data_IF_304792194489
#
_entry.id   IF_304792194489
#
_cell.length_a   1.000
_cell.length_b   1.000
_cell.length_c   1.000
_cell.angle_alpha   90.00
_cell.angle_beta   90.00
_cell.angle_gamma   90.00
#
_symmetry.space_group_name_H-M   'P 1'
#
loop_
_entity.id
_entity.type
_entity.pdbx_description
1 polymer ?
#
# COMPACT_ATOMS: atom_id res chain seq x y z
N UNK A 1 -0.93 -10.28 -15.29
CA UNK A 1 -1.41 -9.86 -14.31
C UNK A 1 -1.89 -8.30 -15.18
N UNK A 2 -3.01 -7.58 -14.73
CA UNK A 2 -3.34 -6.34 -15.19
C UNK A 2 -1.85 -5.39 -15.45
N UNK A 3 -1.36 -5.30 -14.39
CA UNK A 3 -0.18 -4.42 -14.72
C UNK A 3 0.63 -4.60 -15.35
N UNK A 4 1.10 -5.76 -15.62
CA UNK A 4 1.79 -5.99 -16.81
C UNK A 4 1.13 -5.81 -18.10
N UNK A 5 0.26 -5.46 -18.07
CA UNK A 5 -0.55 -4.75 -19.62
C UNK A 5 -0.17 -3.53 -19.43
N UNK A 6 -0.13 -2.81 -18.72
CA UNK A 6 0.62 -1.61 -18.26
C UNK A 6 1.77 -1.27 -18.89
N UNK A 7 2.78 -2.57 -18.19
CA UNK A 7 3.81 -2.41 -18.56
C UNK A 7 4.17 -2.48 -20.34
N UNK A 8 3.83 -3.85 -20.73
CA UNK A 8 4.04 -4.37 -22.10
C UNK A 8 3.15 -3.10 -22.97
N UNK A 9 2.05 -1.92 -22.47
CA UNK A 9 1.91 -1.30 -23.27
C UNK A 9 3.12 0.04 -23.10
N UNK A 10 3.36 0.37 -22.15
CA UNK A 10 4.26 1.30 -22.02
C UNK A 10 5.32 1.12 -22.87
N UNK A 11 5.98 0.15 -22.88
CA UNK A 11 7.04 -0.34 -23.80
C UNK A 11 6.74 -0.67 -25.30
N UNK A 12 5.21 -0.57 -25.79
CA UNK A 12 5.37 -0.81 -26.52
C UNK A 12 5.04 0.92 -27.68
N UNK A 13 4.46 1.50 -26.54
CA UNK A 13 4.45 3.17 -26.66
C UNK A 13 5.65 3.59 -27.28
N UNK A 14 6.86 3.09 -26.06
CA UNK A 14 8.51 3.52 -26.10
C UNK A 14 8.80 3.45 -27.48
N UNK A 15 8.28 2.28 -28.03
CA UNK A 15 8.94 1.58 -29.35
C UNK A 15 7.74 2.15 -30.18
N UNK A 16 6.79 2.62 -30.39
CA UNK A 16 6.00 3.51 -30.87
C UNK A 16 4.80 2.36 -31.50
N UNK A 17 5.10 1.31 -31.21
CA UNK A 17 4.06 0.41 -31.64
C UNK A 17 2.44 0.20 -31.33
N UNK A 18 2.19 1.63 -31.11
CA UNK A 18 0.71 2.05 -30.06
C UNK A 18 0.33 3.34 -31.36
N UNK A 19 -0.96 3.01 -31.28
CA UNK A 19 -1.33 4.40 -32.33
C UNK A 19 -2.37 4.58 -30.80
N UNK A 20 -3.24 6.16 -31.61
CA UNK A 20 -4.18 6.81 -30.73
C UNK A 20 -5.66 6.03 -30.48
N UNK A 21 -5.52 4.71 -31.81
CA UNK A 21 -6.61 3.82 -32.07
C UNK A 21 -6.59 2.70 -30.94
N UNK A 22 -5.70 2.51 -30.44
CA UNK A 22 -5.66 1.71 -29.53
C UNK A 22 -6.14 0.99 -27.82
N UNK A 23 -7.18 1.90 -27.74
CA UNK A 23 -7.85 2.16 -26.89
C UNK A 23 -6.97 2.84 -25.66
N UNK A 24 -7.89 2.71 -24.11
CA UNK A 24 -8.02 3.04 -23.01
C UNK A 24 -6.80 4.23 -22.73
N UNK A 25 -6.85 5.50 -22.50
CA UNK A 25 -5.42 6.59 -22.62
C UNK A 25 -5.23 6.06 -21.01
N UNK A 26 -5.99 5.96 -20.01
CA UNK A 26 -5.31 5.23 -18.88
C UNK A 26 -4.58 4.16 -18.25
N UNK A 27 -3.62 4.07 -17.75
CA UNK A 27 -3.29 2.59 -17.26
C UNK A 27 -4.54 1.96 -16.73
N UNK A 28 -4.46 0.87 -17.13
CA UNK A 28 -5.74 -0.04 -16.67
C UNK A 28 -5.38 -0.39 -14.71
N UNK A 29 -4.54 -0.25 -14.33
CA UNK A 29 -4.06 -0.35 -13.03
C UNK A 29 -4.99 1.12 -12.19
N UNK A 30 -5.11 2.46 -12.81
CA UNK A 30 -5.35 3.83 -12.52
C UNK A 30 -6.66 3.52 -12.45
N UNK A 31 -7.64 2.97 -13.89
CA UNK A 31 -9.08 2.55 -13.65
C UNK A 31 -9.56 1.51 -12.16
N UNK A 32 -8.99 0.41 -12.00
CA UNK A 32 -9.42 -0.14 -10.93
C UNK A 32 -9.26 0.54 -9.29
N UNK A 33 -8.19 1.38 -9.59
CA UNK A 33 -7.73 1.59 -8.28
C UNK A 33 -8.47 3.53 -8.03
N UNK A 34 -9.31 3.80 -9.22
CA UNK A 34 -10.63 4.64 -9.47
C UNK A 34 -11.69 3.69 -9.04
N UNK A 35 -12.21 2.80 -9.32
CA UNK A 35 -13.27 2.31 -8.89
C UNK A 35 -13.26 1.79 -7.35
N UNK A 36 -11.88 1.37 -6.88
CA UNK A 36 -11.76 0.77 -5.54
C UNK A 36 -11.67 1.94 -4.58
N UNK A 37 -11.19 3.03 -4.99
CA UNK A 37 -11.21 4.48 -4.39
C UNK A 37 -13.12 4.98 -4.18
N UNK A 38 -13.73 5.09 -5.37
CA UNK A 38 -14.86 5.29 -5.45
C UNK A 38 -15.80 4.01 -4.77
N UNK A 39 -15.92 3.20 -4.77
CA UNK A 39 -16.45 2.48 -3.93
C UNK A 39 -15.47 1.24 -3.37
N UNK A 40 -15.89 1.44 -1.89
CA UNK A 40 -14.34 1.13 -0.82
C UNK A 40 -15.24 0.03 -0.15
N UNK A 41 -16.64 -0.86 -0.96
CA UNK A 41 -17.14 -2.29 -0.44
C UNK A 41 -16.30 -3.08 -1.60
N UNK A 42 -16.05 -2.67 -2.67
CA UNK A 42 -15.43 -4.02 -3.08
C UNK A 42 -13.64 -3.91 -2.73
N UNK A 43 -13.22 -3.36 -2.12
CA UNK A 43 -11.47 -2.92 -2.01
C UNK A 43 -11.51 -4.17 -1.14
N UNK A 44 -11.81 -4.76 0.09
CA UNK A 44 -11.12 -5.60 0.63
C UNK A 44 -11.58 -7.23 -0.29
N UNK A 45 -12.63 -7.38 -0.78
CA UNK A 45 -13.22 -8.43 -1.79
C UNK A 45 -12.06 -8.78 -2.78
N UNK A 46 -11.63 -7.85 -3.55
CA UNK A 46 -10.87 -7.53 -4.61
C UNK A 46 -9.36 -7.86 -3.61
N UNK A 47 -8.98 -7.31 -2.91
CA UNK A 47 -7.83 -7.67 -2.37
C UNK A 47 -7.61 -9.23 -1.91
N UNK A 48 -8.48 -9.93 -1.42
CA UNK A 48 -8.75 -11.10 -1.18
C UNK A 48 -8.47 -12.35 -2.20
N UNK A 49 -8.69 -11.98 -3.27
CA UNK A 49 -9.02 -12.38 -5.03
C UNK A 49 -7.04 -12.68 -5.37
N UNK A 50 -6.23 -11.87 -4.53
CA UNK A 50 -5.32 -12.12 -5.15
C UNK A 50 -4.04 -13.08 -4.07
N UNK A 51 -3.47 -14.01 -4.89
CA UNK A 51 -3.12 -15.73 -4.33
C UNK A 51 -1.06 -14.39 -4.40
N UNK A 52 -0.80 -13.85 -5.68
CA UNK A 52 0.17 -13.27 -5.75
C UNK A 52 0.47 -11.96 -5.29
N UNK A 53 0.88 -12.13 -4.01
CA UNK A 53 1.65 -11.37 -2.81
C UNK A 53 2.09 -9.50 -3.51
N UNK A 54 3.17 -9.93 -4.47
CA UNK A 54 3.87 -8.79 -5.20
C UNK A 54 2.32 -7.82 -5.31
N UNK A 55 1.32 -8.53 -6.33
CA UNK A 55 0.21 -7.52 -7.26
C UNK A 55 -0.33 -7.17 -6.14
N UNK A 56 -0.76 -7.63 -4.96
CA UNK A 56 -1.80 -7.51 -3.86
C UNK A 56 -0.97 -5.95 -3.21
N UNK A 57 0.08 -6.54 -3.11
CA UNK A 57 1.14 -5.19 -2.48
C UNK A 57 1.31 -3.94 -3.13
N UNK A 58 1.47 -3.78 -4.42
CA UNK A 58 1.10 -3.34 -5.34
C UNK A 58 0.39 -2.10 -5.63
N UNK A 59 -1.09 -2.72 -5.49
CA UNK A 59 -2.24 -2.05 -5.72
C UNK A 59 -2.25 -1.19 -4.38
N UNK A 60 -1.98 -1.91 -2.88
CA UNK A 60 -2.32 -1.33 -1.87
C UNK A 60 -1.29 0.11 -1.91
N UNK A 61 0.01 -0.14 -2.21
CA UNK A 61 1.06 1.11 -2.40
C UNK A 61 0.44 2.01 -3.17
N UNK A 62 0.55 1.35 -4.37
CA UNK A 62 -0.43 2.48 -5.47
C UNK A 62 -1.84 3.42 -4.52
N UNK A 63 -2.47 2.49 -3.90
CA UNK A 63 -3.93 2.91 -3.34
C UNK A 63 -3.36 4.11 -2.26
N UNK A 64 -2.47 4.42 -1.68
CA UNK A 64 -2.05 5.30 -0.36
C UNK A 64 -1.33 6.35 -1.70
N UNK A 65 -0.73 6.28 -2.83
CA UNK A 65 0.29 6.94 -3.55
C UNK A 65 -0.99 8.49 -3.55
N UNK A 66 -2.20 8.12 -4.16
CA UNK A 66 -3.25 8.62 -4.48
C UNK A 66 -3.21 10.02 -3.52
N UNK A 67 -2.80 9.38 -2.24
CA UNK A 67 -3.15 10.39 -0.54
C UNK A 67 -1.78 11.27 -0.20
N UNK A 68 -0.63 11.35 -0.72
CA UNK A 68 0.14 11.39 -0.64
C UNK A 68 0.46 13.00 -1.00
N UNK A 69 0.37 14.12 -0.51
CA UNK A 69 0.51 15.30 -1.12
C UNK A 69 2.16 15.60 -2.15
N UNK A 70 1.97 14.80 -2.63
CA UNK A 70 2.85 15.42 -4.14
C UNK A 70 3.32 17.16 -3.72
N UNK A 71 4.50 17.50 -3.26
CA UNK A 71 5.24 18.49 -3.52
C UNK A 71 5.22 19.45 -4.78
N UNK A 72 4.39 20.41 -5.04
CA UNK A 72 3.83 20.83 -5.81
C UNK A 72 4.94 21.81 -7.08
N UNK A 73 6.27 20.80 -6.98
CA UNK A 73 7.50 21.60 -7.96
C UNK A 73 7.59 20.39 -8.70
N UNK A 74 7.06 20.00 -9.43
CA UNK A 74 7.58 18.72 -10.84
C UNK A 74 7.94 19.90 -12.11
N UNK A 75 9.04 20.31 -12.40
CA UNK A 75 9.20 21.09 -13.22
C UNK A 75 9.66 19.40 -14.67
N UNK A 76 9.00 19.92 -15.92
CA UNK A 76 8.09 19.25 -17.39
C UNK A 76 9.32 18.33 -17.72
N UNK A 77 10.53 17.53 -17.01
CA UNK A 77 11.28 16.59 -17.42
C UNK A 77 12.11 16.03 -16.07
N UNK A 78 11.36 15.58 -15.48
CA UNK A 78 12.39 14.38 -14.35
C UNK A 78 11.59 12.94 -14.90
N UNK A 79 12.66 12.24 -14.93
CA UNK A 79 12.41 10.63 -15.35
C UNK A 79 11.09 10.26 -13.82
N UNK A 80 10.64 9.22 -14.64
CA UNK A 80 9.74 8.34 -14.51
C UNK A 80 9.78 7.95 -12.91
N UNK A 81 10.46 7.47 -12.54
CA UNK A 81 10.57 7.61 -11.00
C UNK A 81 9.82 8.16 -9.87
N UNK A 82 8.47 7.23 -10.38
CA UNK A 82 7.67 7.00 -8.82
C UNK A 82 8.24 6.49 -8.07
N UNK A 83 8.61 7.45 -7.32
CA UNK A 83 9.37 7.25 -5.78
C UNK A 83 8.21 5.76 -5.32
N UNK A 84 8.65 4.48 -5.82
CA UNK A 84 8.43 3.49 -5.67
C UNK A 84 7.79 3.40 -3.58
N UNK A 85 6.73 3.31 -3.30
CA UNK A 85 6.18 3.84 -2.11
C UNK A 85 6.49 2.28 -1.56
N UNK A 86 6.64 2.08 -0.06
CA UNK A 86 7.30 0.65 0.18
C UNK A 86 5.63 0.79 1.47
N UNK A 87 5.60 -0.38 2.03
CA UNK A 87 5.11 -0.44 3.34
C UNK A 87 5.69 0.47 4.49
N UNK A 88 7.32 0.86 4.72
CA UNK A 88 7.24 1.59 5.57
C UNK A 88 7.31 3.01 5.81
N UNK A 89 7.47 3.74 4.05
CA UNK A 89 6.65 4.92 4.13
C UNK A 89 5.35 5.16 3.60
N UNK A 90 4.38 3.93 3.91
CA UNK A 90 2.67 4.31 3.86
C UNK A 90 2.27 3.82 5.11
N UNK A 91 3.39 3.49 6.41
CA UNK A 91 2.87 3.57 7.63
C UNK A 91 3.48 5.05 8.19
N UNK A 92 4.17 5.47 7.60
CA UNK A 92 4.83 6.82 8.26
C UNK A 92 4.15 7.86 7.72
N UNK A 93 3.17 7.95 6.92
CA UNK A 93 1.78 8.42 6.75
C UNK A 93 0.92 9.08 8.13
N UNK A 94 1.29 7.76 8.77
CA UNK A 94 0.13 7.73 10.27
C UNK A 94 1.17 7.82 11.14
N UNK A 95 2.56 8.12 11.67
CA UNK A 95 3.25 8.27 12.67
C UNK A 95 3.03 8.62 13.71
N UNK A 96 2.74 10.02 13.40
CA UNK A 96 2.82 11.25 14.45
C UNK A 96 0.88 11.13 14.42
N UNK A 97 0.54 12.07 14.99
CA UNK A 97 -0.71 12.63 15.34
C UNK A 97 -1.64 13.55 14.30
N UNK A 98 -0.55 14.74 14.02
CA UNK A 98 -0.67 15.27 12.68
C UNK A 98 -0.83 14.71 11.88
N UNK A 99 0.74 13.78 11.04
CA UNK A 99 0.46 12.74 9.81
C UNK A 99 -1.19 12.20 9.80
N UNK A 100 -1.27 11.57 10.72
CA UNK A 100 -2.54 10.58 10.58
C UNK A 100 -3.96 11.42 10.73
N UNK A 101 -3.83 12.80 11.42
CA UNK A 101 -4.88 13.47 10.73
C UNK A 101 -5.53 14.13 10.01
N UNK A 102 -4.18 14.43 9.11
CA UNK A 102 -4.10 14.95 7.74
C UNK A 102 -4.42 13.63 6.48
N UNK A 103 -4.25 12.88 6.97
CA UNK A 103 -4.89 11.29 6.37
C UNK A 103 -6.30 10.52 6.12
N UNK A 104 -6.47 10.79 7.89
CA UNK A 104 -8.29 10.76 8.30
C UNK A 104 -8.69 12.08 7.46
N UNK A 105 -8.55 12.79 7.14
CA UNK A 105 -9.69 13.74 6.31
C UNK A 105 -9.36 13.41 4.73
N UNK A 106 -8.23 12.43 4.08
CA UNK A 106 -8.32 12.32 3.24
C UNK A 106 -8.92 10.99 2.60
N UNK A 107 -9.19 10.24 3.69
CA UNK A 107 -9.23 8.69 3.48
C UNK A 107 -10.22 8.19 5.07
N UNK A 108 -10.75 7.23 4.56
CA UNK A 108 -11.73 6.71 5.37
C UNK A 108 -11.33 5.94 6.27
N UNK A 109 -10.89 5.64 7.90
CA UNK A 109 -10.02 5.44 8.54
C UNK A 109 -9.78 4.05 8.48
N UNK A 110 -11.39 2.99 7.92
CA UNK A 110 -11.87 1.93 8.06
C UNK A 110 -10.50 0.93 7.33
N UNK A 111 -10.94 1.85 5.58
CA UNK A 111 -10.46 1.74 4.57
C UNK A 111 -8.62 1.89 4.75
N UNK A 112 -8.39 2.64 5.36
CA UNK A 112 -6.67 2.66 6.03
C UNK A 112 -6.16 1.45 7.12
N UNK A 113 -7.21 1.39 7.60
CA UNK A 113 -7.15 -0.02 8.35
C UNK A 113 -6.59 -1.18 7.48
N UNK A 114 -7.91 -1.12 7.22
CA UNK A 114 -7.82 -2.64 6.17
C UNK A 114 -6.94 -2.59 4.99
N UNK A 115 -6.21 -1.40 4.29
CA UNK A 115 -4.76 -1.60 3.63
C UNK A 115 -3.68 -1.99 4.52
N UNK A 116 -3.43 -1.29 5.42
CA UNK A 116 -2.41 -1.61 6.07
C UNK A 116 -2.12 -3.25 6.76
N UNK A 117 -3.56 -3.36 7.21
CA UNK A 117 -3.66 -4.95 7.91
C UNK A 117 -3.35 -5.82 6.67
N UNK A 118 -3.83 -5.89 5.33
CA UNK A 118 -3.29 -6.34 4.49
C UNK A 118 -2.32 -6.67 3.71
N UNK A 119 -1.44 -5.37 4.17
CA UNK A 119 -0.03 -4.96 3.87
C UNK A 119 0.80 -5.63 5.03
N UNK A 120 0.50 -5.83 5.99
CA UNK A 120 1.45 -6.74 7.00
C UNK A 120 1.18 -7.87 7.22
N UNK A 121 -0.47 -8.28 6.62
CA UNK A 121 -0.24 -10.02 5.94
C UNK A 121 1.18 -10.11 5.39
N UNK A 122 1.12 -9.42 3.58
CA UNK A 122 1.88 -9.75 3.25
C UNK A 122 3.49 -9.79 3.19
N UNK A 123 3.35 -8.77 4.75
CA UNK A 123 4.74 -8.96 5.04
C UNK A 123 5.22 -10.07 5.94
N UNK A 124 4.22 -10.81 6.53
CA UNK A 124 4.36 -11.62 7.25
C UNK A 124 4.83 -13.33 6.38
N UNK A 125 3.89 -12.98 4.90
CA UNK A 125 4.19 -13.90 4.21
C UNK A 125 5.24 -14.37 3.58
N UNK A 126 6.01 -12.88 3.13
CA UNK A 126 7.15 -13.11 2.21
C UNK A 126 8.38 -13.02 3.45
N UNK A 127 8.14 -12.60 4.65
CA UNK A 127 9.74 -12.97 5.46
C UNK A 127 9.86 -14.35 5.98
N UNK A 128 10.52 -15.14 4.60
CA UNK A 128 10.68 -15.99 4.75
C UNK A 128 11.23 -17.01 3.85
N UNK A 129 10.69 -16.40 3.00
CA UNK A 129 10.81 -17.20 1.45
C UNK A 129 11.82 -16.65 0.88
N UNK A 130 13.53 -17.48 0.98
CA UNK A 130 14.50 -16.74 -0.14
C UNK A 130 14.62 -16.57 -1.27
N UNK A 131 13.64 -16.66 -2.28
CA UNK A 131 13.55 -16.95 -3.80
C UNK A 131 13.26 -15.34 -3.70
N UNK A 132 12.32 -14.52 -2.85
CA UNK A 132 11.77 -13.30 -3.21
C UNK A 132 12.72 -12.48 -2.27
N UNK A 133 13.08 -12.66 -1.20
CA UNK A 133 13.91 -11.92 -0.44
C UNK A 133 14.11 -10.63 -0.87
N UNK A 134 14.63 -10.24 -1.93
CA UNK A 134 15.29 -8.69 -2.62
C UNK A 134 14.20 -7.89 -3.07
N UNK A 135 12.85 -8.57 -3.79
CA UNK A 135 12.04 -7.78 -3.66
C UNK A 135 11.21 -7.52 -2.71
N UNK A 136 10.60 -8.51 -1.96
CA UNK A 136 10.23 -7.94 -0.82
C UNK A 136 10.81 -7.24 -0.12
N UNK A 137 12.23 -7.47 0.13
CA UNK A 137 12.72 -6.19 0.37
C UNK A 137 12.61 -4.74 0.26
N UNK A 138 12.52 -4.90 -0.63
CA UNK A 138 12.55 -3.48 -1.64
C UNK A 138 11.07 -2.76 -1.81
N UNK A 139 10.22 -3.64 -1.19
CA UNK A 139 8.76 -3.30 -1.58
C UNK A 139 8.37 -2.85 0.56
N UNK A 140 8.72 -3.59 0.90
CA UNK A 140 8.80 -3.09 2.36
C UNK A 140 9.16 -2.20 3.39
N UNK A 141 10.93 -1.52 2.67
CA UNK A 141 11.98 -0.64 2.95
C UNK A 141 12.46 -0.95 4.36
N UNK A 142 11.85 -1.21 4.94
CA UNK A 142 12.34 -1.73 6.58
C UNK A 142 12.40 -3.31 7.37
N UNK A 143 12.97 -3.81 7.95
CA UNK A 143 12.66 -5.42 8.57
C UNK A 143 11.33 -4.81 9.16
N UNK A 144 11.11 -6.55 9.34
CA UNK A 144 9.57 -6.86 10.01
C UNK A 144 9.26 -6.76 11.15
N UNK A 145 10.73 -6.39 12.22
CA UNK A 145 10.46 -5.92 12.95
C UNK A 145 10.04 -4.43 13.14
N UNK A 146 10.40 -3.46 12.63
CA UNK A 146 10.16 -1.96 12.19
C UNK A 146 9.39 -2.04 11.23
N UNK A 147 8.72 -2.66 10.76
CA UNK A 147 7.25 -2.73 10.26
C UNK A 147 6.31 -3.00 11.42
N UNK A 148 6.45 -3.63 11.78
CA UNK A 148 5.45 -4.23 13.04
C UNK A 148 5.24 -3.26 14.16
N UNK A 149 6.68 -2.78 14.77
CA UNK A 149 6.43 -1.57 15.75
C UNK A 149 5.72 -0.19 15.17
N UNK A 150 6.01 0.25 13.94
CA UNK A 150 5.24 1.26 13.33
C UNK A 150 3.61 0.40 12.70
N UNK A 151 3.76 -0.36 12.22
CA UNK A 151 2.17 -0.85 12.08
C UNK A 151 1.40 -0.69 13.55
N UNK A 152 2.34 -1.35 14.48
CA UNK A 152 1.20 -0.78 15.65
C UNK A 152 1.12 0.78 16.43
N UNK A 153 1.93 1.49 15.90
CA UNK A 153 1.88 3.08 16.18
C UNK A 153 0.73 4.07 15.15
N UNK A 154 0.88 3.22 14.24
CA UNK A 154 -0.22 3.99 12.94
C UNK A 154 -1.34 3.60 13.50
N UNK A 155 -1.68 2.36 13.33
CA UNK A 155 -3.71 1.87 14.54
C UNK A 155 -3.35 2.75 15.68
N UNK A 156 -2.25 2.79 16.52
CA UNK A 156 -2.62 3.38 18.14
C UNK A 156 -3.04 4.85 17.77
N UNK A 157 -2.49 5.78 16.29
CA UNK A 157 -2.76 6.80 16.22
C UNK A 157 -4.35 6.78 15.21
N UNK A 158 -4.22 6.30 14.86
CA UNK A 158 -5.60 6.31 14.10
C UNK A 158 -6.54 6.14 15.24
N UNK A 159 -6.49 5.66 16.10
CA UNK A 159 -7.38 5.06 16.98
C UNK A 159 -7.66 6.32 17.92
N UNK A 160 -6.36 6.94 17.82
CA UNK A 160 -6.58 8.51 19.11
C UNK A 160 -7.22 9.37 18.36
N UNK A 161 -7.04 9.83 17.21
CA UNK A 161 -7.80 10.66 16.33
C UNK A 161 -9.14 10.17 16.07
N UNK A 162 -9.83 8.87 15.96
CA UNK A 162 -11.09 8.33 15.57
C UNK A 162 -11.01 7.76 16.59
N UNK A 163 -11.78 8.09 18.10
CA UNK A 163 -12.09 6.72 18.88
C UNK A 163 -13.04 5.49 18.83
N UNK A 164 -14.12 6.39 18.14
CA UNK A 164 -15.28 5.46 17.24
C UNK A 164 -14.76 4.67 16.19
N UNK A 165 -13.70 4.79 15.90
CA UNK A 165 -13.42 3.67 14.92
C UNK A 165 -13.31 2.00 15.08
N UNK A 166 -14.40 1.57 13.53
CA UNK A 166 -14.76 0.30 13.96
C UNK A 166 -13.61 -0.48 13.52
N UNK A 167 -12.90 -1.66 14.06
CA UNK A 167 -12.15 -2.35 13.89
C UNK A 167 -12.33 -3.89 13.21
N UNK A 168 -12.40 -4.11 12.73
CA UNK A 168 -12.30 -6.03 12.03
C UNK A 168 -12.21 -6.88 13.05
N UNK A 169 -12.36 -8.04 12.24
CA UNK A 169 -11.81 -8.83 13.10
C UNK A 169 -10.35 -9.60 12.91
N UNK A 170 -10.50 -9.31 11.30
CA UNK A 170 -9.14 -9.35 10.50
C UNK A 170 -8.27 -8.65 10.34
N UNK A 171 -8.33 -6.91 11.26
CA UNK A 171 -7.32 -6.12 11.55
C UNK A 171 -6.79 -6.03 12.64
N UNK A 172 -7.70 -6.41 13.78
CA UNK A 172 -7.49 -6.71 15.60
C UNK A 172 -6.57 -8.49 14.89
N UNK A 173 -6.47 -9.33 14.27
CA UNK A 173 -5.80 -10.43 14.11
C UNK A 173 -4.30 -10.02 13.74
N UNK A 174 -4.38 -9.25 12.85
CA UNK A 174 -3.09 -8.78 12.22
C UNK A 174 -2.61 -7.48 13.21
N UNK A 175 -2.95 -6.54 14.07
CA UNK A 175 -2.52 -5.76 15.24
C UNK A 175 -2.46 -6.23 16.76
N UNK A 176 -3.06 -7.84 16.98
CA UNK A 176 -2.27 -8.70 17.54
C UNK A 176 -1.20 -9.31 17.48
N UNK A 177 -0.83 -9.87 16.50
CA UNK A 177 0.07 -10.51 15.43
C UNK A 177 1.18 -9.25 15.47
N UNK A 178 1.18 -8.48 15.09
CA UNK A 178 2.10 -7.34 14.92
C UNK A 178 2.62 -6.90 16.25
N UNK A 179 1.72 -6.96 17.52
CA UNK A 179 2.26 -6.02 19.04
C UNK A 179 3.21 -7.68 19.24
N UNK A 180 2.73 -8.63 19.14
CA UNK A 180 3.42 -9.87 19.57
C UNK A 180 4.82 -9.79 18.93
N UNK A 181 5.08 -9.92 17.90
CA UNK A 181 6.19 -10.08 17.07
C UNK A 181 6.87 -9.02 17.42
N UNK A 182 6.95 -7.75 17.50
CA UNK A 182 7.05 -6.74 18.21
C UNK A 182 7.72 -7.05 19.43
N UNK A 183 7.26 -7.29 20.34
CA UNK A 183 7.86 -8.04 21.84
C UNK A 183 8.23 -8.77 21.70
N UNK A 184 8.46 -9.76 20.93
CA UNK A 184 9.46 -11.19 21.29
C UNK A 184 10.31 -10.70 20.35
N UNK A 185 10.74 -9.88 19.52
CA UNK A 185 12.40 -9.97 18.74
C UNK A 185 13.33 -8.71 18.94
N UNK A 186 12.00 -7.73 19.90
CA UNK A 186 12.94 -7.01 20.50
C UNK A 186 13.48 -7.33 22.29
N UNK A 187 13.29 -8.56 22.65
CA UNK A 187 13.65 -9.20 23.78
C UNK A 187 14.59 -10.55 22.95
N UNK A 188 14.84 -10.15 22.22
CA UNK A 188 16.40 -11.26 21.28
C UNK A 188 17.36 -9.93 21.30
#
# INVERSE_FOLDING_TARGET
>A
MVINLDLIRQEADKLGLTSRADGLRNPILEVILEELTYNTIYLSPFLLAFTEWKWKLQIILQYFSRYQVKSAVRTRRSDNSQQDLTVESALSMFSTDASAKAMVKMMCPEVAQLLLAHAYQVCLSVDGDSSEANDAAKMMGASLLEISCKFVSAFQNLRKINANIQISQFEKEALFTAATLARKLQNK
#
